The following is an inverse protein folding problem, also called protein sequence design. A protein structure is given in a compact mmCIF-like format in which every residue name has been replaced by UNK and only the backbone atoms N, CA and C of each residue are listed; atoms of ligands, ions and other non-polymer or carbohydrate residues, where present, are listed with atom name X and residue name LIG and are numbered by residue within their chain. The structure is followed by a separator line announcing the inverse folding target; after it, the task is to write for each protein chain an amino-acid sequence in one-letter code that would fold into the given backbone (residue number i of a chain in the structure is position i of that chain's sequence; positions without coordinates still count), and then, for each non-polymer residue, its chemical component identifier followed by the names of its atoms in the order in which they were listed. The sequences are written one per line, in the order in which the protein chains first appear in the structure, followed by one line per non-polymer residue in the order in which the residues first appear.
data_IF_120233455056
#
_entry.id   IF_120233455056
#
_cell.length_a   1.000
_cell.length_b   1.000
_cell.length_c   1.000
_cell.angle_alpha   90.00
_cell.angle_beta   90.00
_cell.angle_gamma   90.00
#
_symmetry.space_group_name_H-M   'P 1'
#
loop_
_entity.id
_entity.type
_entity.pdbx_description
1 polymer ?
#
# COMPACT_ATOMS: atom_id res chain seq x y z
N UNK A 1 -8.20 3.17 -15.76
CA UNK A 1 -8.38 4.53 -14.75
C UNK A 1 -7.18 5.45 -15.40
N UNK A 2 -8.04 6.88 -15.19
CA UNK A 2 -6.79 7.96 -15.35
C UNK A 2 -6.63 8.46 -14.06
N UNK A 3 -5.24 8.76 -13.92
CA UNK A 3 -4.49 8.90 -12.35
C UNK A 3 -3.71 9.62 -12.43
N UNK A 4 -3.54 10.95 -13.75
CA UNK A 4 -2.80 11.99 -13.81
C UNK A 4 -3.46 12.87 -12.81
N UNK A 5 -4.76 13.11 -12.03
CA UNK A 5 -4.81 14.08 -11.44
C UNK A 5 -4.97 13.79 -10.25
N UNK A 6 -4.36 12.59 -9.44
CA UNK A 6 -4.10 12.15 -8.11
C UNK A 6 -3.17 13.00 -7.67
N UNK A 7 -2.84 12.97 -6.55
CA UNK A 7 -2.26 13.70 -5.49
C UNK A 7 -1.06 12.53 -5.11
N UNK A 8 0.02 12.78 -4.16
CA UNK A 8 0.79 11.79 -3.58
C UNK A 8 -0.51 11.16 -2.34
N UNK A 9 -1.08 12.04 -1.56
CA UNK A 9 -1.49 11.69 -0.28
C UNK A 9 -2.61 10.90 -1.14
N UNK A 10 -3.23 10.97 -2.22
CA UNK A 10 -4.29 10.37 -2.59
C UNK A 10 -4.04 9.17 -3.44
N UNK A 11 -2.97 8.88 -4.12
CA UNK A 11 -2.43 7.50 -4.80
C UNK A 11 -1.76 6.61 -2.79
N UNK A 12 -1.39 7.01 -2.07
CA UNK A 12 -0.50 6.59 -1.13
C UNK A 12 -1.70 5.90 -0.26
N UNK A 13 -3.41 7.02 0.27
CA UNK A 13 -4.21 6.35 0.63
C UNK A 13 -5.14 5.32 -0.10
N UNK A 14 -4.92 5.68 -1.49
CA UNK A 14 -6.25 4.42 -2.46
C UNK A 14 -5.33 3.42 -2.32
N UNK A 15 -3.82 3.48 -2.80
CA UNK A 15 -2.85 2.51 -1.95
C UNK A 15 -3.33 1.53 -0.92
N UNK A 16 -3.22 2.25 0.07
CA UNK A 16 -3.03 1.77 1.48
C UNK A 16 -4.83 0.73 1.66
N UNK A 17 -5.65 1.43 0.87
CA UNK A 17 -7.04 1.26 1.13
C UNK A 17 -7.12 -0.30 0.29
N UNK A 18 -6.61 -0.51 -1.19
CA UNK A 18 -6.70 -1.21 -1.65
C UNK A 18 -6.63 -2.97 -1.17
N UNK A 19 -4.73 -2.15 -0.37
CA UNK A 19 -4.28 -3.47 0.25
C UNK A 19 -4.33 -3.80 1.71
N UNK A 20 -5.03 -3.00 2.51
CA UNK A 20 -5.18 -3.68 3.38
C UNK A 20 -6.08 -2.88 4.07
N UNK A 21 -7.78 -2.67 3.50
CA UNK A 21 -9.01 -2.34 3.66
C UNK A 21 -9.06 -3.38 4.90
N UNK A 22 -8.96 -4.72 4.96
CA UNK A 22 -9.42 -5.72 6.20
C UNK A 22 -8.25 -5.65 6.94
N UNK A 23 -7.68 -5.32 7.18
CA UNK A 23 -6.81 -5.30 8.14
C UNK A 23 -6.79 -4.19 9.36
N UNK A 24 -6.29 -4.22 10.26
CA UNK A 24 -6.32 -3.05 11.26
C UNK A 24 -5.63 -1.89 10.80
N UNK A 25 -5.48 -0.81 12.06
CA UNK A 25 -5.34 0.11 11.89
C UNK A 25 -3.49 -0.25 11.66
N UNK A 26 -3.00 -0.71 12.57
CA UNK A 26 -1.49 -1.37 12.37
C UNK A 26 -0.82 -1.73 11.17
N UNK A 27 -2.32 -2.65 10.93
CA UNK A 27 -2.05 -3.54 9.19
C UNK A 27 -1.30 -1.92 8.16
N UNK A 28 -2.80 -1.08 8.32
CA UNK A 28 -2.33 -0.24 7.31
C UNK A 28 -1.49 0.26 7.40
N UNK A 29 -1.32 1.14 8.52
CA UNK A 29 0.26 1.60 8.84
C UNK A 29 1.12 0.78 8.24
N UNK A 30 1.50 -0.62 8.49
CA UNK A 30 2.51 -0.79 7.84
C UNK A 30 3.03 -0.98 6.39
N UNK A 31 1.55 -0.90 5.49
CA UNK A 31 1.98 -0.64 4.28
C UNK A 31 1.80 0.02 3.89
N UNK A 32 1.44 1.77 4.72
CA UNK A 32 2.25 2.65 4.42
C UNK A 32 3.40 2.82 4.50
N UNK A 33 3.79 2.52 5.85
CA UNK A 33 5.64 2.21 6.29
C UNK A 33 6.45 1.73 4.50
N UNK A 34 5.63 0.57 4.42
CA UNK A 34 6.54 0.18 3.42
C UNK A 34 6.29 0.58 2.08
N UNK A 35 5.29 1.56 1.36
CA UNK A 35 5.52 2.50 0.75
C UNK A 35 6.12 3.78 0.85
N UNK A 36 6.42 4.65 2.18
CA UNK A 36 7.56 5.40 2.68
C UNK A 36 9.09 4.78 2.88
N UNK A 37 9.29 3.49 3.15
CA UNK A 37 10.20 2.99 2.82
C UNK A 37 10.84 2.60 1.23
N UNK A 38 10.08 2.69 0.32
CA UNK A 38 10.07 2.35 -1.25
C UNK A 38 10.78 3.94 -1.37
N UNK A 39 10.10 4.74 -1.04
CA UNK A 39 10.00 6.46 -1.62
C UNK A 39 11.40 6.99 -0.96
N UNK A 40 12.09 6.38 0.58
CA UNK A 40 13.42 6.81 0.56
C UNK A 40 14.50 5.97 0.00
N UNK A 41 14.31 4.56 -0.69
CA UNK A 41 15.36 4.08 -1.19
C UNK A 41 15.49 4.08 -2.32
N UNK A 42 14.34 4.21 -3.13
CA UNK A 42 14.35 4.72 -4.58
C UNK A 42 14.31 6.15 -5.11
N UNK A 43 13.85 7.27 -3.55
CA UNK A 43 14.17 8.68 -4.21
C UNK A 43 12.77 9.20 -5.32
N UNK A 44 11.68 8.30 -4.58
CA UNK A 44 10.60 8.63 -5.29
C UNK A 44 9.69 9.44 -4.63
N UNK A 45 8.17 9.95 -5.37
CA UNK A 45 7.39 10.25 -4.70
C UNK A 45 6.69 9.27 -4.20
N UNK A 46 5.65 9.18 -3.23
CA UNK A 46 4.49 8.42 -3.13
C UNK A 46 3.95 7.98 -4.60
N UNK A 47 3.26 9.30 -4.70
CA UNK A 47 2.58 8.87 -6.19
C UNK A 47 3.51 7.57 -7.39
N UNK A 48 4.62 7.62 -7.32
CA UNK A 48 5.16 7.66 -7.93
C UNK A 48 5.78 5.64 -7.77
N UNK A 49 6.05 5.69 -6.82
CA UNK A 49 6.49 4.54 -5.86
C UNK A 49 4.73 3.56 -6.44
N UNK A 50 3.60 4.40 -5.77
CA UNK A 50 2.15 3.54 -5.83
C UNK A 50 1.36 2.79 -7.19
N UNK A 51 2.31 3.71 -8.21
CA UNK A 51 1.93 3.42 -9.40
C UNK A 51 2.53 2.96 -10.52
N UNK A 52 3.90 2.40 -9.65
CA UNK A 52 4.76 1.84 -10.62
C UNK A 52 4.50 0.57 -11.25
N UNK A 53 4.72 -0.22 -12.20
CA UNK A 53 4.19 -0.86 -12.60
C UNK A 53 4.31 -2.50 -12.00
N UNK A 54 3.19 -2.64 -12.08
CA UNK A 54 3.50 -4.35 -10.59
C UNK A 54 3.96 -4.28 -9.55
N UNK A 55 4.12 -3.10 -8.75
CA UNK A 55 4.25 -2.79 -7.48
C UNK A 55 2.73 -2.96 -6.70
N UNK A 56 2.07 -3.01 -6.99
CA UNK A 56 0.52 -2.85 -6.37
C UNK A 56 -0.98 -3.34 -7.28
N UNK A 57 -0.93 -4.86 -7.65
CA UNK A 57 -1.81 -4.86 -8.81
C UNK A 57 -3.27 -4.06 -8.92
N UNK A 58 -4.04 -3.58 -7.79
CA UNK A 58 -4.92 -2.34 -7.34
C UNK A 58 -5.10 -1.62 -8.75
N UNK A 59 -3.80 -1.36 -8.96
CA UNK A 59 -3.87 -0.40 -10.04
C UNK A 59 -3.99 -0.77 -11.34
N UNK A 60 -3.85 -2.14 -11.53
CA UNK A 60 -4.26 -2.92 -12.71
C UNK A 60 -5.17 -3.70 -13.20
N UNK A 61 -5.70 -4.14 -14.46
CA UNK A 61 -6.56 -5.32 -14.12
C UNK A 61 -6.09 -6.49 -13.69
N UNK A 62 -4.79 -6.95 -14.06
CA UNK A 62 -4.25 -8.56 -13.98
C UNK A 62 -4.47 -9.12 -13.45
N UNK A 63 -4.85 -8.83 -11.91
CA UNK A 63 -5.27 -9.61 -11.33
C UNK A 63 -6.42 -9.55 -9.67
N UNK A 64 -7.07 -8.64 -10.65
CA UNK A 64 -8.75 -8.40 -9.88
C UNK A 64 -9.27 -7.68 -10.11
N UNK A 65 -10.46 -7.57 -11.29
CA UNK A 65 -11.43 -6.79 -11.93
C UNK A 65 -12.11 -6.00 -10.79
N UNK A 66 -12.52 -6.90 -9.48
CA UNK A 66 -13.40 -6.05 -8.57
C UNK A 66 -12.52 -5.52 -7.85
N UNK A 67 -11.61 -5.71 -7.37
CA UNK A 67 -10.49 -4.65 -6.15
C UNK A 67 -10.51 -3.18 -6.98
N UNK A 68 -9.74 -3.98 -8.49
CA UNK A 68 -10.15 -2.13 -9.45
C UNK A 68 -10.98 -1.57 -9.92
N UNK A 69 -12.17 -1.90 -9.52
CA UNK A 69 -13.41 -1.53 -9.92
C UNK A 69 -14.10 -0.62 -8.74
N UNK A 70 -13.90 -1.16 -7.78
CA UNK A 70 -14.18 -0.11 -6.45
C UNK A 70 -12.76 0.59 -6.21
N UNK A 71 -11.73 0.22 -6.64
CA UNK A 71 -10.68 1.77 -6.50
C UNK A 71 -10.91 2.59 -7.46
N UNK A 72 -11.54 2.36 -8.38
CA UNK A 72 -11.88 3.60 -9.72
C UNK A 72 -12.88 4.24 -9.04
N UNK A 73 -13.84 3.49 -8.84
CA UNK A 73 -14.95 4.05 -8.10
C UNK A 73 -14.53 5.46 -7.33
N UNK A 74 -13.95 5.14 -6.47
CA UNK A 74 -12.92 5.67 -5.40
C UNK A 74 -12.46 7.26 -6.10
N UNK A 75 -11.21 6.29 -6.95
CA UNK A 75 -10.63 7.92 -7.67
C UNK A 75 -11.72 8.37 -8.30
N UNK A 76 -12.41 7.97 -9.30
CA UNK A 76 -13.83 8.92 -9.74
C UNK A 76 -14.32 10.12 -8.81
N UNK A 77 -14.30 9.87 -7.65
CA UNK A 77 -14.59 10.14 -6.50
C UNK A 77 -13.96 11.40 -5.97
N UNK A 78 -12.97 10.97 -5.87
CA UNK A 78 -11.73 12.27 -5.06
C UNK A 78 -11.10 13.10 -6.53
N UNK A 79 -11.58 12.74 -7.45
CA UNK A 79 -11.27 13.55 -8.79
C UNK A 79 -12.77 14.62 -8.68
N UNK A 80 -13.77 14.12 -8.69
CA UNK A 80 -14.85 14.89 -8.44
C UNK A 80 -15.29 15.86 -7.50
N UNK A 81 -13.96 15.73 -6.58
CA UNK A 81 -14.04 16.04 -4.73
C UNK A 81 -15.40 15.90 -4.27
N UNK A 82 -15.63 14.63 -4.59
CA UNK A 82 -16.80 13.88 -3.79
C UNK A 82 -16.71 13.91 -2.26
N UNK A 83 -17.27 13.86 -1.69
CA UNK A 83 -16.91 13.51 0.27
C UNK A 83 -16.86 11.77 0.07
N UNK A 84 -15.22 11.11 0.65
CA UNK A 84 -15.41 10.08 1.22
C UNK A 84 -15.82 10.14 2.64
N UNK A 85 -17.20 8.95 2.11
CA UNK A 85 -18.07 8.51 3.47
C UNK A 85 -17.67 6.93 4.34
N UNK A 86 -16.56 6.25 3.57
CA UNK A 86 -16.21 5.17 3.75
C UNK A 86 -15.43 5.73 5.56
N UNK A 87 -15.39 4.97 6.45
CA UNK A 87 -14.39 5.33 7.17
C UNK A 87 -13.22 4.96 7.62
N UNK A 88 -13.18 3.76 6.54
CA UNK A 88 -11.91 2.72 6.34
C UNK A 88 -10.60 3.78 5.53
N UNK A 89 -11.23 4.43 4.44
CA UNK A 89 -10.96 5.00 3.32
C UNK A 89 -10.50 6.55 3.76
N UNK A 90 -11.25 7.37 5.03
CA UNK A 90 -10.34 8.13 5.92
C UNK A 90 -9.85 8.29 6.40
N UNK A 91 -9.35 7.18 7.16
CA UNK A 91 -8.28 6.50 8.03
C UNK A 91 -7.45 6.28 7.36
N UNK A 92 -7.43 5.63 5.91
CA UNK A 92 -6.46 6.18 5.22
C UNK A 92 -5.52 6.94 4.76
N UNK A 93 -6.79 7.78 4.55
CA UNK A 93 -6.34 9.01 4.20
C UNK A 93 -5.87 10.05 5.33
N UNK A 94 -5.93 10.09 6.48
CA UNK A 94 -5.41 10.31 7.75
C UNK A 94 -4.06 9.70 8.30
N UNK A 95 -4.03 8.25 7.90
CA UNK A 95 -2.63 7.28 7.88
C UNK A 95 -1.73 7.97 6.98
N UNK A 96 -2.04 8.51 5.40
CA UNK A 96 -1.27 9.04 4.28
C UNK A 96 -0.97 10.51 4.98
N UNK A 97 -1.65 11.42 5.30
CA UNK A 97 -1.10 12.65 6.13
C UNK A 97 -0.38 12.44 6.86
N UNK A 98 0.07 11.90 8.02
CA UNK A 98 0.76 11.73 8.67
C UNK A 98 2.00 10.86 8.29
N UNK A 99 2.23 10.02 7.15
CA UNK A 99 3.18 9.15 6.76
C UNK A 99 3.62 10.58 5.94
N UNK A 100 3.53 11.43 4.94
CA UNK A 100 3.83 12.15 4.38
C UNK A 100 4.46 13.30 5.34
N UNK A 101 3.76 13.49 6.23
CA UNK A 101 4.48 14.52 7.02
C UNK A 101 5.40 14.32 8.31
N UNK A 102 5.67 12.44 8.16
CA UNK A 102 6.89 12.22 8.98
C UNK A 102 6.55 11.63 10.60
N UNK A 103 5.10 11.97 10.59
CA UNK A 103 4.57 11.72 12.11
C UNK A 103 4.45 10.43 12.21
N UNK A 104 3.86 9.63 11.11
CA UNK A 104 3.84 8.18 12.03
C UNK A 104 5.43 7.04 11.79
N UNK A 105 5.19 6.93 13.26
CA UNK A 105 6.68 5.77 13.49
C UNK A 105 6.33 4.41 12.43
N UNK A 106 7.67 3.73 11.81
CA UNK A 106 7.56 2.95 11.45
C UNK A 106 7.66 1.40 11.83
N UNK A 107 6.08 0.68 12.02
CA UNK A 107 5.90 -0.57 12.99
C UNK A 107 6.39 -1.79 11.92
N UNK A 108 6.98 -1.86 11.20
CA UNK A 108 7.23 -2.59 9.90
C UNK A 108 8.97 -2.66 9.87
N UNK A 109 9.58 -1.91 11.24
CA UNK A 109 11.37 -2.47 10.95
C UNK A 109 11.83 -1.95 9.67
N UNK A 110 11.10 -0.93 8.68
CA UNK A 110 12.36 -0.74 7.84
C UNK A 110 11.99 -1.68 6.69
N UNK A 111 10.88 -2.44 6.35
CA UNK A 111 10.58 -3.32 5.40
C UNK A 111 10.22 -2.70 4.23
N UNK A 112 10.80 -3.41 2.83
CA UNK A 112 10.32 -2.22 1.61
C UNK A 112 9.24 -3.77 0.93
N UNK A 113 9.62 -4.42 1.40
CA UNK A 113 8.46 -5.69 0.89
C UNK A 113 7.37 -6.50 1.95
N UNK A 114 6.21 -6.52 1.52
CA UNK A 114 5.66 -7.73 2.15
C UNK A 114 4.54 -8.74 1.21
N UNK A 115 3.89 -9.60 1.59
CA UNK A 115 3.05 -10.65 0.90
C UNK A 115 1.82 -11.45 2.17
N UNK A 116 0.65 -11.60 1.99
CA UNK A 116 0.14 -12.49 2.99
C UNK A 116 0.40 -13.35 3.43
N UNK A 117 0.37 -14.05 4.70
CA UNK A 117 0.89 -15.19 5.45
C UNK A 117 0.38 -16.19 4.85
N UNK A 118 -0.90 -16.24 3.94
CA UNK A 118 -1.42 -17.47 3.24
C UNK A 118 -0.76 -16.87 1.66
N UNK A 119 -0.55 -16.73 1.45
CA UNK A 119 0.72 -16.42 0.20
C UNK A 119 2.70 -17.03 0.20
N UNK A 120 2.53 -16.67 1.93
CA UNK A 120 3.67 -17.63 2.54
C UNK A 120 3.56 -18.81 2.51
N UNK A 121 2.63 -19.14 3.06
CA UNK A 121 2.18 -20.76 3.69
C UNK A 121 1.67 -21.42 2.11
N UNK A 122 1.78 -20.79 1.04
CA UNK A 122 1.50 -21.53 0.00
C UNK A 122 2.16 -21.90 -1.09
N UNK A 123 2.09 -23.32 -2.03
CA UNK A 123 2.90 -23.48 -2.70
C UNK A 123 3.58 -22.39 -4.28
N UNK A 124 2.53 -21.17 -4.27
CA UNK A 124 3.02 -19.86 -5.07
C UNK A 124 3.87 -19.08 -4.12
N UNK A 125 4.25 -19.36 -2.77
CA UNK A 125 5.25 -18.19 -2.65
C UNK A 125 6.27 -17.77 -3.22
N UNK A 126 6.35 -16.60 -3.17
CA UNK A 126 7.24 -15.93 -4.36
C UNK A 126 8.64 -16.35 -3.60
N UNK A 127 9.63 -16.57 -5.09
CA UNK A 127 11.06 -17.01 -4.52
C UNK A 127 12.04 -15.67 -3.33
N UNK A 128 11.58 -14.58 -3.62
CA UNK A 128 12.56 -13.30 -2.99
C UNK A 128 12.09 -13.85 -1.89
N UNK A 129 11.69 -14.17 -1.16
CA UNK A 129 11.13 -14.49 0.52
C UNK A 129 12.63 -15.06 1.16
N UNK A 130 13.06 -15.73 -0.12
CA UNK A 130 14.62 -16.56 0.24
C UNK A 130 15.69 -15.88 0.79
N UNK A 131 15.63 -14.70 -0.30
CA UNK A 131 16.69 -13.85 -0.43
C UNK A 131 16.33 -12.69 0.12
N UNK A 132 15.16 -12.51 1.46
CA UNK A 132 15.20 -11.21 2.08
C UNK A 132 15.43 -11.12 3.39
N UNK A 133 15.28 -10.10 4.13
CA UNK A 133 15.19 -10.48 6.01
C UNK A 133 13.76 -10.19 6.14
N UNK A 134 13.56 -10.94 6.77
CA UNK A 134 12.03 -10.97 7.49
C UNK A 134 12.50 -10.40 9.05
N UNK A 135 11.25 -8.85 8.89
CA UNK A 135 11.30 -8.08 9.71
C UNK A 135 10.12 -8.12 10.74
N UNK A 136 9.44 -8.74 10.65
CA UNK A 136 7.79 -8.66 11.46
C UNK A 136 6.56 -9.28 10.44
N UNK A 137 5.44 -9.46 11.61
CA UNK A 137 4.49 -9.88 11.02
C UNK A 137 3.63 -8.88 11.96
N UNK A 138 2.89 -8.20 10.97
CA UNK A 138 1.51 -7.11 11.38
C UNK A 138 0.36 -7.76 10.67
N UNK A 139 -0.89 -8.28 11.60
CA UNK A 139 -1.99 -9.04 11.07
C UNK A 139 -1.80 -9.86 10.14
N UNK A 140 -2.34 -10.25 8.87
CA UNK A 140 -2.13 -11.12 7.86
C UNK A 140 -1.10 -10.94 7.01
N UNK A 141 -0.28 -10.21 7.26
CA UNK A 141 0.78 -9.61 6.22
C UNK A 141 2.09 -9.94 6.73
N UNK A 142 2.76 -10.64 6.34
CA UNK A 142 4.81 -11.08 6.43
C UNK A 142 5.15 -9.72 5.83
N UNK A 143 6.41 -9.18 6.50
CA UNK A 143 7.17 -8.14 5.99
C UNK A 143 8.94 -8.16 5.86
N UNK A 144 9.23 -8.02 4.93
CA UNK A 144 10.58 -8.09 4.88
C UNK A 144 11.77 -6.89 4.15
N UNK A 145 12.36 -7.08 4.23
CA UNK A 145 13.13 -5.98 4.05
C UNK A 145 14.62 -6.58 2.86
N UNK A 146 15.16 -5.81 1.78
CA UNK A 146 16.38 -6.29 0.85
C UNK A 146 17.61 -6.13 1.42
N UNK A 147 17.77 -6.79 0.87
CA UNK A 147 19.55 -6.84 1.74
C UNK A 147 20.22 -5.82 0.53
N UNK A 148 21.29 -5.57 1.51
CA UNK A 148 22.29 -4.67 0.50
C UNK A 148 23.08 -5.40 -0.69
#
# INVERSE_FOLDING_TARGET
MKTDHLTDRDALALTVWAEARGESVNGRVAVACVIRNRMRLRKLSAKAVCLQPMQFSCWQTIDGQANHDVLKALVDAAAAGRPVTDPIIRECYWIADGVLAGDVRDNTKGADHYLTTRLLSSSRRPSWVAKMDWTTTVDSQAFYRSRP
#
